data_IF_156099945709
#
_entry.id   IF_156099945709
#
_cell.length_a   1.000
_cell.length_b   1.000
_cell.length_c   1.000
_cell.angle_alpha   90.00
_cell.angle_beta   90.00
_cell.angle_gamma   90.00
#
_symmetry.space_group_name_H-M   'P 1'
#
loop_
_entity.id
_entity.type
_entity.pdbx_description
1 polymer ?
#
# COMPACT_ATOMS: atom_id res chain seq x y z
N UNK A 1 59.79 16.51 17.00
CA UNK A 1 59.04 15.40 17.56
C UNK A 1 57.08 15.89 17.60
N UNK A 2 56.02 15.99 16.98
CA UNK A 2 54.97 16.06 17.21
C UNK A 2 54.12 15.11 18.14
N UNK A 3 53.49 16.35 19.07
CA UNK A 3 52.65 15.86 19.87
C UNK A 3 50.99 16.46 19.13
N UNK A 4 50.28 14.76 18.60
CA UNK A 4 48.66 14.80 18.19
C UNK A 4 48.13 14.20 19.28
N UNK A 5 47.40 15.23 19.95
CA UNK A 5 46.24 14.87 21.29
C UNK A 5 45.51 14.77 20.00
N UNK A 6 44.97 12.87 19.88
CA UNK A 6 43.77 12.56 19.28
C UNK A 6 42.41 12.45 20.68
N UNK A 7 41.97 13.21 20.42
CA UNK A 7 40.34 13.94 20.62
C UNK A 7 38.89 12.52 20.14
N UNK A 8 39.30 11.27 20.84
CA UNK A 8 38.13 10.51 20.79
C UNK A 8 36.80 10.65 21.13
N UNK A 9 36.00 11.14 20.70
CA UNK A 9 34.57 10.87 20.68
C UNK A 9 33.39 10.87 19.62
N UNK A 10 32.89 9.75 19.24
CA UNK A 10 31.91 10.11 18.56
C UNK A 10 31.36 7.85 19.30
N UNK A 11 30.38 7.83 20.59
CA UNK A 11 29.85 7.35 21.59
C UNK A 11 28.71 7.14 20.66
N UNK A 12 28.05 6.43 19.25
CA UNK A 12 26.91 6.45 19.17
C UNK A 12 26.19 5.36 20.23
N UNK A 13 25.41 6.51 21.01
CA UNK A 13 24.25 6.00 21.88
C UNK A 13 23.51 5.25 21.09
N UNK A 14 23.25 3.93 21.17
CA UNK A 14 22.35 3.11 20.79
C UNK A 14 20.76 3.52 21.51
N UNK A 15 20.09 4.41 21.39
CA UNK A 15 19.15 4.70 22.07
C UNK A 15 18.24 3.39 22.25
N UNK A 16 17.27 3.08 23.37
CA UNK A 16 16.61 2.17 22.93
C UNK A 16 15.58 2.36 22.37
N UNK A 17 15.31 1.14 20.87
CA UNK A 17 13.82 1.20 20.13
C UNK A 17 13.03 0.37 21.08
N UNK A 18 11.91 1.23 21.04
CA UNK A 18 10.80 0.51 21.67
C UNK A 18 9.65 -0.19 20.74
N UNK A 19 9.58 -1.17 20.66
CA UNK A 19 8.25 -2.01 19.59
C UNK A 19 7.80 -2.49 20.42
N UNK A 20 6.63 -2.78 20.12
CA UNK A 20 5.35 -3.14 20.65
C UNK A 20 5.31 -4.33 19.86
N UNK A 21 4.68 -5.11 20.57
CA UNK A 21 3.92 -6.60 20.02
C UNK A 21 2.75 -6.56 20.93
N UNK A 22 2.02 -7.01 20.11
CA UNK A 22 0.49 -7.13 20.87
C UNK A 22 0.27 -8.55 20.57
N UNK A 23 0.12 -9.67 21.44
CA UNK A 23 0.00 -11.16 21.22
C UNK A 23 -1.49 -11.44 21.86
N UNK A 24 -2.50 -11.75 21.23
CA UNK A 24 -4.09 -12.23 21.06
C UNK A 24 -4.53 -13.43 20.76
N UNK A 25 -4.97 -14.04 22.23
CA UNK A 25 -5.35 -15.55 21.18
C UNK A 25 -6.49 -15.72 21.78
N UNK A 26 -7.28 -16.18 20.13
CA UNK A 26 -8.57 -16.20 20.15
C UNK A 26 -9.03 -17.84 20.75
N UNK A 27 -10.33 -17.75 21.23
CA UNK A 27 -11.18 -18.65 21.51
C UNK A 27 -10.55 -20.06 21.44
N UNK A 28 -10.80 -20.25 19.84
CA UNK A 28 -9.82 -21.09 18.89
C UNK A 28 -8.66 -21.83 19.21
N UNK A 29 -8.06 -20.93 19.79
CA UNK A 29 -6.98 -21.23 20.39
C UNK A 29 -5.61 -20.39 19.55
N UNK A 30 -5.97 -19.81 18.10
CA UNK A 30 -5.44 -19.01 17.48
C UNK A 30 -4.53 -17.70 18.31
N UNK A 31 -3.32 -18.06 17.74
CA UNK A 31 -2.22 -16.60 18.53
C UNK A 31 -2.04 -15.81 17.60
N UNK A 32 -2.48 -14.64 17.17
CA UNK A 32 -1.91 -13.43 16.46
C UNK A 32 -1.03 -12.83 17.65
N UNK A 33 0.17 -12.14 16.63
CA UNK A 33 1.26 -11.53 17.02
C UNK A 33 1.83 -10.21 15.84
N UNK A 34 1.33 -9.36 16.45
CA UNK A 34 1.68 -8.32 15.48
C UNK A 34 2.69 -7.11 16.33
N UNK A 35 4.09 -7.08 15.74
CA UNK A 35 4.97 -6.43 16.21
C UNK A 35 4.71 -5.26 15.64
N UNK A 36 4.97 -3.77 15.93
CA UNK A 36 5.49 -2.97 15.70
C UNK A 36 6.56 -2.30 15.91
N UNK A 37 7.50 -2.05 15.04
CA UNK A 37 9.09 -1.65 15.10
C UNK A 37 9.06 -0.60 14.25
N UNK A 38 9.36 0.63 14.34
CA UNK A 38 9.93 1.73 13.92
C UNK A 38 10.51 1.56 12.60
N UNK A 39 11.12 1.52 11.51
CA UNK A 39 11.68 1.76 10.45
C UNK A 39 13.20 3.33 10.82
N UNK A 40 14.15 2.93 10.90
CA UNK A 40 14.89 4.02 10.85
C UNK A 40 15.21 4.82 9.87
N UNK A 41 14.73 6.17 10.13
CA UNK A 41 14.37 7.58 9.41
C UNK A 41 13.81 7.99 7.86
N UNK A 42 12.73 8.32 8.19
CA UNK A 42 12.19 9.13 6.58
C UNK A 42 11.08 7.94 6.16
N UNK A 43 10.22 7.40 6.95
CA UNK A 43 9.09 7.09 6.27
C UNK A 43 8.26 5.98 7.06
N UNK A 44 7.36 7.06 7.49
CA UNK A 44 6.47 6.22 8.02
C UNK A 44 5.20 5.12 7.28
N UNK A 45 5.94 4.31 6.73
CA UNK A 45 4.71 3.56 6.04
C UNK A 45 4.45 2.60 7.07
N UNK A 46 2.79 2.77 7.34
CA UNK A 46 1.69 1.87 7.81
C UNK A 46 1.48 0.82 7.02
N UNK A 47 1.41 -0.36 6.79
CA UNK A 47 0.67 -0.96 6.18
C UNK A 47 -0.15 -1.97 7.13
N UNK A 48 -1.35 -2.36 6.74
CA UNK A 48 -1.88 -3.07 7.65
C UNK A 48 -3.19 -4.00 6.70
N UNK A 49 -3.30 -5.06 6.60
CA UNK A 49 -4.02 -6.17 6.17
C UNK A 49 -4.57 -7.18 6.90
N UNK A 50 -6.25 -7.21 6.91
CA UNK A 50 -6.30 -8.23 7.54
C UNK A 50 -7.80 -9.08 6.85
N UNK A 51 -8.09 -10.27 6.99
CA UNK A 51 -9.34 -10.81 6.72
C UNK A 51 -10.23 -12.17 7.33
N UNK A 52 -10.78 -11.71 8.13
CA UNK A 52 -11.56 -13.56 8.78
C UNK A 52 -13.39 -13.12 8.97
N UNK A 53 -13.90 -13.59 8.53
CA UNK A 53 -15.27 -13.88 8.93
C UNK A 53 -15.35 -15.02 10.79
N UNK A 54 -15.69 -14.28 11.29
CA UNK A 54 -18.13 -13.97 11.34
C UNK A 54 -18.63 -12.95 12.18
N UNK A 55 -17.83 -12.82 12.90
CA UNK A 55 -18.40 -11.28 13.44
C UNK A 55 -17.48 -10.36 14.01
N UNK A 56 -16.87 -9.57 13.01
CA UNK A 56 -16.39 -8.35 13.20
C UNK A 56 -15.06 -8.24 14.17
N UNK A 57 -13.76 -7.11 13.61
CA UNK A 57 -13.06 -6.57 14.17
C UNK A 57 -12.44 -5.43 13.58
N UNK A 58 -11.98 -4.43 14.80
CA UNK A 58 -11.73 -2.87 14.11
C UNK A 58 -10.78 -2.54 14.83
N UNK A 59 -9.49 -1.58 13.96
CA UNK A 59 -8.61 -1.42 14.38
C UNK A 59 -8.44 0.05 14.12
N UNK A 60 -8.27 1.09 15.01
CA UNK A 60 -8.00 2.57 14.68
C UNK A 60 -6.43 2.99 14.71
N UNK A 61 -5.20 3.22 14.22
CA UNK A 61 -3.97 3.43 14.31
C UNK A 61 -3.70 5.26 14.00
N UNK A 62 -3.63 5.44 14.72
CA UNK A 62 -3.43 7.32 14.85
C UNK A 62 -2.19 7.65 15.40
N UNK A 63 -1.60 8.10 14.58
CA UNK A 63 -0.07 8.49 14.47
C UNK A 63 -0.18 10.16 14.91
N UNK A 64 0.26 10.63 16.34
CA UNK A 64 0.51 11.80 16.28
C UNK A 64 1.72 12.82 15.93
N UNK A 65 1.48 13.36 15.45
CA UNK A 65 3.03 14.23 15.35
C UNK A 65 3.25 15.50 16.15
N UNK A 66 3.90 14.57 17.50
CA UNK A 66 4.10 15.54 18.00
C UNK A 66 5.72 16.44 17.64
N UNK A 67 5.74 17.22 17.65
CA UNK A 67 7.27 18.15 17.99
C UNK A 67 6.51 19.15 17.75
N UNK A 68 5.87 19.90 18.76
CA UNK A 68 5.94 21.16 19.35
C UNK A 68 7.79 20.78 19.89
N UNK A 69 7.95 22.12 19.35
CA UNK A 69 9.36 22.64 19.72
C UNK A 69 8.81 22.96 21.37
N UNK A 70 9.87 22.25 22.35
CA UNK A 70 9.95 22.66 23.72
C UNK A 70 11.20 22.95 23.82
N UNK A 71 11.57 23.93 24.60
CA UNK A 71 12.37 24.51 24.68
C UNK A 71 13.57 23.83 25.80
N UNK A 72 15.01 23.87 25.31
CA UNK A 72 16.19 23.56 26.21
C UNK A 72 16.26 24.71 27.55
N UNK A 73 16.34 24.04 28.42
CA UNK A 73 16.51 24.46 29.47
C UNK A 73 17.92 23.77 30.30
N UNK A 74 18.65 24.18 30.43
CA UNK A 74 20.53 24.30 30.64
C UNK A 74 20.88 23.52 32.04
N UNK A 75 21.24 21.95 32.47
CA UNK A 75 22.57 22.15 33.33
C UNK A 75 22.25 22.30 34.54
N UNK A 76 22.67 21.39 35.77
CA UNK A 76 23.51 21.10 36.94
C UNK A 76 24.03 19.71 37.28
N UNK A 77 24.84 19.16 38.16
CA UNK A 77 25.63 18.18 38.09
C UNK A 77 25.99 17.02 38.89
N UNK A 78 26.77 16.24 39.15
CA UNK A 78 26.13 14.93 39.72
C UNK A 78 27.16 14.77 41.31
N UNK A 79 26.70 13.99 41.99
CA UNK A 79 27.64 13.40 43.15
C UNK A 79 28.37 11.68 42.56
N UNK A 80 29.65 11.52 42.31
CA UNK A 80 30.41 10.36 42.84
C UNK A 80 30.42 9.27 43.07
N UNK A 81 30.66 7.87 42.72
CA UNK A 81 31.62 6.88 42.60
C UNK A 81 31.40 6.27 43.65
N UNK A 82 31.32 4.81 43.87
CA UNK A 82 32.04 3.46 44.61
C UNK A 82 32.68 3.05 43.54
N UNK A 83 33.72 2.52 44.49
CA UNK A 83 34.86 1.26 43.95
C UNK A 83 34.85 -0.11 43.84
N UNK A 84 35.34 -0.90 43.04
CA UNK A 84 36.00 -2.23 43.26
C UNK A 84 35.45 -3.38 43.73
N UNK A 85 35.67 -4.95 43.83
CA UNK A 85 37.71 -5.09 42.75
C UNK A 85 36.92 -6.81 41.95
N UNK A 86 37.84 -6.78 41.04
CA UNK A 86 38.64 -7.85 40.86
C UNK A 86 38.24 -9.11 40.25
N UNK A 87 37.89 -9.44 39.21
CA UNK A 87 38.24 -10.89 39.17
C UNK A 87 39.27 -11.51 37.69
N UNK A 88 40.47 -11.44 37.57
CA UNK A 88 41.63 -12.03 36.69
C UNK A 88 40.74 -13.14 35.89
N UNK A 89 39.83 -13.53 34.57
CA UNK A 89 40.69 -14.98 34.08
C UNK A 89 40.81 -14.18 32.60
N UNK A 90 42.49 -14.64 32.45
CA UNK A 90 42.88 -14.59 30.87
C UNK A 90 42.40 -15.77 29.77
N UNK A 91 42.25 -15.12 28.65
CA UNK A 91 42.29 -16.25 27.80
C UNK A 91 42.83 -15.48 26.18
N UNK A 92 43.67 -15.88 25.74
CA UNK A 92 44.68 -15.37 24.55
C UNK A 92 43.67 -15.67 23.26
N UNK A 93 43.15 -14.89 22.52
CA UNK A 93 42.64 -14.82 21.15
C UNK A 93 43.05 -15.96 19.71
N UNK A 94 42.70 -16.39 19.31
CA UNK A 94 43.48 -16.92 17.96
C UNK A 94 43.46 -16.25 16.88
N UNK A 95 44.62 -15.76 16.56
CA UNK A 95 44.77 -14.36 15.11
C UNK A 95 43.84 -15.31 13.96
N UNK A 96 42.83 -14.64 13.55
CA UNK A 96 41.99 -14.92 12.72
C UNK A 96 41.89 -13.39 11.33
N UNK A 97 42.57 -13.35 10.49
CA UNK A 97 42.94 -12.92 9.20
C UNK A 97 41.73 -11.78 8.98
N UNK A 98 40.93 -11.00 8.87
CA UNK A 98 40.12 -10.25 8.75
C UNK A 98 40.63 -9.42 7.56
N UNK A 99 40.43 -9.80 6.30
CA UNK A 99 40.97 -8.68 5.09
C UNK A 99 39.58 -7.64 5.09
N UNK A 100 39.38 -6.42 5.68
CA UNK A 100 38.44 -5.61 5.73
C UNK A 100 38.55 -4.44 4.40
N UNK A 101 37.52 -5.28 2.99
CA UNK A 101 37.66 -4.10 2.23
C UNK A 101 37.56 -2.50 2.62
N UNK A 102 38.31 -1.89 2.05
CA UNK A 102 38.17 -0.02 2.45
C UNK A 102 37.29 0.43 2.14
N UNK A 103 36.71 1.38 3.10
CA UNK A 103 35.77 2.20 2.80
C UNK A 103 35.17 2.80 1.50
N UNK A 104 34.61 1.77 0.51
CA UNK A 104 34.41 2.57 -0.60
C UNK A 104 33.41 3.79 -0.30
N UNK A 105 34.09 5.04 -0.94
CA UNK A 105 33.60 6.23 -1.37
C UNK A 105 31.96 6.30 -1.63
N UNK A 106 31.48 6.97 -0.59
CA UNK A 106 29.93 7.11 -1.16
C UNK A 106 29.72 7.60 -2.68
N UNK A 107 29.34 6.54 -3.31
CA UNK A 107 28.96 7.13 -5.15
C UNK A 107 27.43 7.83 -4.48
N UNK A 108 27.79 9.08 -5.05
CA UNK A 108 26.40 9.85 -5.18
C UNK A 108 25.88 9.14 -5.81
N UNK A 109 24.56 8.88 -5.42
CA UNK A 109 23.44 8.25 -5.95
C UNK A 109 23.30 8.93 -7.02
N UNK A 110 24.10 8.76 -8.56
CA UNK A 110 23.25 9.42 -9.76
C UNK A 110 21.53 8.66 -10.05
N UNK A 111 21.03 9.77 -10.06
CA UNK A 111 19.64 9.40 -10.51
C UNK A 111 19.44 8.49 -11.15
N UNK A 112 18.90 7.34 -10.21
CA UNK A 112 18.39 6.38 -10.80
C UNK A 112 17.11 6.52 -11.93
N UNK A 113 17.20 6.10 -12.89
CA UNK A 113 16.16 6.41 -14.19
C UNK A 113 14.87 6.32 -13.62
N UNK A 114 14.51 4.80 -12.59
CA UNK A 114 13.69 4.84 -12.37
C UNK A 114 13.26 4.87 -10.83
N UNK A 115 12.12 6.06 -10.40
CA UNK A 115 11.53 6.41 -8.94
C UNK A 115 10.44 4.86 -8.56
N UNK A 116 10.65 4.87 -7.16
CA UNK A 116 9.62 4.00 -6.89
C UNK A 116 8.06 4.42 -7.27
N UNK A 117 6.88 3.50 -7.71
CA UNK A 117 5.71 4.03 -7.95
C UNK A 117 5.20 4.61 -6.49
N UNK A 118 4.30 5.70 -6.91
CA UNK A 118 3.88 7.05 -6.37
C UNK A 118 2.64 6.01 -5.09
N UNK A 119 1.90 5.05 -5.55
CA UNK A 119 0.86 4.27 -5.08
C UNK A 119 0.76 2.80 -5.53
N UNK A 120 0.52 1.76 -4.70
CA UNK A 120 0.50 0.34 -4.73
C UNK A 120 -0.40 0.00 -4.10
N UNK A 121 -1.34 -1.10 -4.49
CA UNK A 121 -2.24 -2.06 -3.91
C UNK A 121 -2.06 -3.46 -4.05
N UNK A 122 -2.05 -4.38 -2.99
CA UNK A 122 -1.95 -5.63 -2.68
C UNK A 122 -3.70 -6.11 -2.52
N UNK A 123 -3.38 -7.62 -3.55
CA UNK A 123 -4.79 -8.34 -3.26
C UNK A 123 -3.59 -9.67 -3.33
N UNK A 124 -4.73 -10.30 -1.64
CA UNK A 124 -4.24 -11.90 -2.02
C UNK A 124 -6.08 -13.21 -2.64
N UNK A 125 -5.14 -13.83 -3.89
CA UNK A 125 -6.23 -14.34 -4.10
C UNK A 125 -6.06 -15.60 -3.76
N UNK A 126 -5.70 -16.01 -2.59
CA UNK A 126 -5.60 -17.50 -2.01
C UNK A 126 -4.78 -18.50 -2.84
N UNK A 127 -4.31 -17.99 -3.86
CA UNK A 127 -3.29 -19.03 -4.62
C UNK A 127 -2.11 -17.70 -5.09
N UNK A 128 -1.98 -16.59 -4.70
CA UNK A 128 -0.86 -15.58 -4.94
C UNK A 128 -1.20 -14.32 -4.43
N UNK A 129 -0.20 -13.64 -4.40
CA UNK A 129 -0.03 -12.28 -4.03
C UNK A 129 -0.44 -11.45 -5.20
N UNK A 130 -0.77 -10.19 -5.17
CA UNK A 130 -1.16 -9.43 -6.41
C UNK A 130 -0.57 -8.27 -6.11
N UNK A 131 0.41 -7.80 -6.43
CA UNK A 131 0.83 -6.23 -6.00
C UNK A 131 0.99 -5.26 -6.94
N UNK A 132 -0.82 -4.35 -7.02
CA UNK A 132 -0.51 -3.89 -8.59
C UNK A 132 -0.08 -2.09 -7.99
N UNK A 133 0.21 -1.69 -9.15
CA UNK A 133 1.17 0.06 -9.34
C UNK A 133 1.26 0.36 -10.65
N UNK A 134 1.41 1.81 -11.03
CA UNK A 134 1.39 2.60 -11.93
C UNK A 134 3.08 3.31 -11.58
N UNK A 135 3.38 2.93 -13.51
CA UNK A 135 4.62 3.30 -13.70
C UNK A 135 5.15 4.32 -14.83
N UNK A 136 6.07 4.91 -14.61
CA UNK A 136 6.42 5.92 -16.18
C UNK A 136 6.77 4.96 -17.19
N UNK A 137 6.70 4.70 -18.39
CA UNK A 137 7.53 4.09 -19.25
C UNK A 137 8.25 5.53 -19.96
N UNK A 138 9.15 4.97 -20.85
CA UNK A 138 10.37 5.68 -21.84
C UNK A 138 9.53 6.88 -22.27
N UNK A 139 8.56 6.78 -22.60
CA UNK A 139 7.74 7.68 -23.33
C UNK A 139 6.37 8.90 -22.55
N UNK A 140 7.00 8.17 -21.36
CA UNK A 140 5.96 9.46 -20.16
C UNK A 140 4.59 8.75 -20.20
N UNK A 141 4.04 7.39 -20.73
CA UNK A 141 2.72 7.17 -20.35
C UNK A 141 2.95 6.11 -18.98
N UNK A 142 1.86 6.86 -18.24
CA UNK A 142 1.80 5.66 -17.30
C UNK A 142 1.23 4.26 -17.48
N UNK A 143 2.01 3.28 -16.77
CA UNK A 143 1.36 1.70 -17.23
C UNK A 143 0.99 1.35 -16.18
N UNK A 144 -0.47 1.17 -16.36
CA UNK A 144 -0.58 0.07 -15.33
C UNK A 144 0.08 -1.62 -15.06
N UNK A 145 0.47 -2.21 -13.94
CA UNK A 145 1.66 -3.63 -13.58
C UNK A 145 0.97 -4.02 -12.53
N UNK A 146 1.36 -4.81 -12.07
CA UNK A 146 1.40 -5.56 -11.24
C UNK A 146 2.99 -6.77 -10.94
N UNK A 147 3.18 -7.13 -9.99
CA UNK A 147 3.97 -8.45 -9.07
C UNK A 147 3.01 -9.47 -8.84
N UNK A 148 3.19 -10.75 -9.29
CA UNK A 148 2.62 -11.97 -9.40
C UNK A 148 3.81 -12.55 -8.33
N UNK A 149 3.34 -13.13 -6.95
CA UNK A 149 4.06 -13.98 -6.52
C UNK A 149 4.05 -15.36 -7.18
N UNK A 150 5.08 -16.12 -7.29
CA UNK A 150 4.89 -17.44 -7.68
C UNK A 150 4.40 -18.75 -7.12
N UNK A 151 3.85 -18.28 -5.93
CA UNK A 151 3.12 -19.40 -5.23
C UNK A 151 2.06 -18.83 -4.32
N UNK A 152 1.13 -19.14 -4.01
CA UNK A 152 0.00 -19.06 -2.84
C UNK A 152 0.81 -18.40 -1.60
N UNK A 153 2.47 -18.76 -1.49
CA UNK A 153 2.75 -18.83 0.10
C UNK A 153 3.63 -17.29 0.11
N UNK A 154 3.69 -16.77 -1.99
CA UNK A 154 4.13 -15.56 -1.39
C UNK A 154 5.82 -15.74 -1.80
N UNK A 155 6.44 -16.72 -1.68
CA UNK A 155 7.89 -17.20 -1.23
C UNK A 155 8.67 -17.28 -2.30
N UNK A 156 9.69 -16.35 -2.83
CA UNK A 156 10.89 -16.34 -3.93
C UNK A 156 10.40 -14.33 -5.00
N UNK A 157 10.86 -14.87 -5.83
CA UNK A 157 10.93 -13.78 -6.75
C UNK A 157 9.62 -13.81 -7.24
N UNK A 158 8.69 -12.27 -7.52
CA UNK A 158 7.36 -11.76 -8.09
C UNK A 158 8.30 -11.42 -9.13
N UNK A 159 7.21 -12.14 -10.14
CA UNK A 159 6.68 -11.80 -11.59
C UNK A 159 6.66 -10.40 -12.12
N UNK A 160 7.26 -9.80 -13.20
CA UNK A 160 6.53 -8.40 -13.35
C UNK A 160 5.59 -8.91 -14.54
N UNK A 161 4.13 -7.78 -14.55
CA UNK A 161 3.16 -8.42 -15.42
C UNK A 161 2.70 -7.22 -15.88
N UNK A 162 2.58 -6.63 -17.47
CA UNK A 162 1.93 -5.22 -17.22
C UNK A 162 0.96 -5.29 -17.80
N UNK A 163 -0.13 -4.69 -17.68
CA UNK A 163 -1.51 -4.44 -18.41
C UNK A 163 -1.97 -3.04 -19.01
N UNK A 164 -0.86 -3.56 -20.51
CA UNK A 164 -0.70 -2.65 -21.64
C UNK A 164 -1.99 -2.60 -22.25
N UNK A 165 -2.76 -3.58 -22.49
CA UNK A 165 -3.84 -4.05 -24.02
C UNK A 165 -5.02 -4.64 -22.72
N UNK A 166 -6.13 -4.71 -22.90
CA UNK A 166 -7.20 -5.44 -22.35
C UNK A 166 -8.33 -5.67 -23.53
N UNK A 167 -8.99 -6.63 -23.54
CA UNK A 167 -9.95 -7.23 -24.44
C UNK A 167 -11.40 -5.93 -23.89
N UNK A 168 -12.06 -5.41 -24.91
CA UNK A 168 -13.10 -4.57 -24.85
C UNK A 168 -14.60 -5.41 -25.21
N UNK A 169 -15.16 -6.27 -24.51
CA UNK A 169 -16.54 -7.08 -24.47
C UNK A 169 -17.53 -6.31 -24.93
N UNK A 170 -17.15 -4.59 -25.01
CA UNK A 170 -18.59 -3.62 -25.13
C UNK A 170 -18.47 -2.88 -26.42
N UNK A 171 -17.11 -3.49 -26.76
CA UNK A 171 -16.67 -2.67 -28.49
C UNK A 171 -15.88 -4.32 -29.12
N UNK A 172 -17.30 -4.77 -29.78
CA UNK A 172 -16.96 -6.16 -30.02
C UNK A 172 -16.05 -7.00 -30.44
N UNK A 173 -15.42 -6.96 -28.87
CA UNK A 173 -13.80 -7.36 -28.08
C UNK A 173 -12.88 -6.80 -29.20
N UNK A 174 -13.12 -5.31 -29.56
CA UNK A 174 -11.34 -4.97 -29.74
C UNK A 174 -10.36 -4.99 -28.49
N UNK A 175 -9.58 -4.51 -29.04
CA UNK A 175 -8.22 -4.18 -27.69
C UNK A 175 -7.87 -3.05 -27.75
N UNK A 176 -8.06 -2.50 -26.33
CA UNK A 176 -8.42 -1.40 -25.91
C UNK A 176 -6.75 -1.07 -25.41
N UNK A 177 -6.16 0.52 -25.11
CA UNK A 177 -4.88 0.51 -24.64
C UNK A 177 -5.16 1.02 -23.10
N UNK A 178 -4.22 0.33 -22.47
CA UNK A 178 -4.48 0.77 -20.93
C UNK A 178 -3.39 1.74 -20.65
N UNK A 179 -3.74 3.26 -20.65
CA UNK A 179 -3.03 3.99 -19.66
C UNK A 179 -3.70 5.07 -19.24
N UNK A 180 -2.90 4.99 -17.77
CA UNK A 180 -3.55 6.01 -16.35
C UNK A 180 -3.04 7.31 -16.33
N UNK A 181 -3.78 8.13 -15.91
CA UNK A 181 -3.81 9.16 -16.37
C UNK A 181 -2.61 10.25 -15.30
N UNK A 182 -1.98 10.92 -15.75
CA UNK A 182 -0.56 11.48 -15.06
C UNK A 182 -1.49 12.34 -14.10
N UNK A 183 -2.68 12.70 -13.95
CA UNK A 183 -2.78 13.68 -12.47
C UNK A 183 -3.81 12.57 -11.63
N UNK A 184 -4.08 11.38 -12.02
CA UNK A 184 -4.28 9.98 -10.90
C UNK A 184 -3.63 8.94 -10.71
N UNK A 185 -2.47 8.91 -10.31
CA UNK A 185 -1.95 7.29 -10.41
C UNK A 185 -2.59 6.26 -9.23
N UNK A 186 -3.31 6.48 -8.68
CA UNK A 186 -4.06 5.50 -7.56
C UNK A 186 -4.73 4.70 -8.42
N UNK A 187 -4.37 3.27 -7.36
CA UNK A 187 -4.75 2.02 -8.19
C UNK A 187 -5.71 1.72 -6.34
N UNK A 188 -7.01 1.17 -7.02
CA UNK A 188 -7.27 0.22 -6.22
C UNK A 188 -7.79 -1.39 -6.47
N UNK A 189 -7.80 -2.35 -5.92
CA UNK A 189 -8.20 -3.53 -6.43
C UNK A 189 -8.78 -4.18 -5.46
N UNK A 190 -9.67 -5.15 -6.25
CA UNK A 190 -10.22 -6.44 -5.14
C UNK A 190 -10.15 -7.95 -5.93
N UNK A 191 -10.40 -8.65 -4.54
CA UNK A 191 -10.53 -10.01 -5.41
C UNK A 191 -11.35 -11.09 -4.36
N UNK A 192 -12.31 -11.39 -5.30
CA UNK A 192 -13.17 -13.07 -4.63
C UNK A 192 -13.08 -13.96 -5.24
N UNK A 193 -13.71 -15.12 -4.63
CA UNK A 193 -14.23 -16.17 -5.48
C UNK A 193 -15.25 -16.39 -5.89
N UNK A 194 -15.83 -16.23 -7.61
CA UNK A 194 -17.04 -16.19 -8.00
C UNK A 194 -17.23 -17.54 -8.72
N UNK A 195 -18.09 -18.06 -9.58
CA UNK A 195 -18.51 -19.46 -10.25
C UNK A 195 -17.76 -19.70 -11.15
N UNK A 196 -17.18 -18.83 -11.52
CA UNK A 196 -15.77 -19.27 -12.57
C UNK A 196 -14.66 -18.99 -11.99
N UNK A 197 -13.98 -19.04 -11.01
CA UNK A 197 -12.88 -18.98 -10.44
C UNK A 197 -12.98 -17.91 -9.47
N UNK A 198 -11.20 -17.67 -9.35
CA UNK A 198 -10.76 -15.61 -8.97
C UNK A 198 -11.27 -14.79 -9.62
N UNK A 199 -11.98 -14.26 -9.05
CA UNK A 199 -12.28 -12.63 -9.79
C UNK A 199 -11.47 -11.99 -9.15
N UNK A 200 -11.03 -11.26 -10.21
CA UNK A 200 -9.92 -9.99 -9.65
C UNK A 200 -10.72 -8.89 -10.60
N UNK A 201 -10.73 -7.56 -9.66
CA UNK A 201 -11.01 -6.17 -10.47
C UNK A 201 -10.00 -5.00 -9.68
N UNK A 202 -9.48 -4.29 -10.80
CA UNK A 202 -8.64 -3.14 -10.86
C UNK A 202 -8.99 -1.69 -11.07
N UNK A 203 -9.37 -0.79 -10.18
CA UNK A 203 -9.77 0.50 -10.72
C UNK A 203 -8.83 1.54 -10.60
N UNK A 204 -8.79 2.50 -12.03
CA UNK A 204 -7.94 3.02 -11.97
C UNK A 204 -8.71 4.25 -12.39
N UNK A 205 -7.40 5.62 -13.12
CA UNK A 205 -8.35 6.72 -14.00
C UNK A 205 -7.67 6.33 -15.29
N UNK A 206 -8.26 6.84 -15.75
CA UNK A 206 -7.84 6.72 -17.62
C UNK A 206 -7.39 8.19 -17.91
N UNK A 207 -6.15 8.13 -18.52
CA UNK A 207 -5.91 9.21 -18.94
C UNK A 207 -6.16 10.07 -19.92
N UNK A 208 -7.41 10.20 -20.96
CA UNK A 208 -7.93 11.12 -21.60
C UNK A 208 -9.10 11.70 -20.95
N UNK A 209 -9.44 11.44 -20.03
CA UNK A 209 -10.68 12.62 -19.45
C UNK A 209 -10.70 12.14 -17.82
N UNK A 210 -9.87 11.74 -16.82
CA UNK A 210 -9.71 11.50 -15.67
C UNK A 210 -11.09 10.74 -15.20
N UNK A 211 -11.39 10.14 -16.32
CA UNK A 211 -12.81 9.25 -15.56
C UNK A 211 -11.99 8.04 -14.85
N UNK A 212 -12.90 7.59 -14.05
CA UNK A 212 -12.96 6.22 -13.20
C UNK A 212 -13.03 4.63 -13.89
N UNK A 213 -12.14 4.06 -14.16
CA UNK A 213 -12.03 2.80 -15.09
C UNK A 213 -11.98 0.97 -14.12
N UNK A 214 -13.05 0.48 -14.75
CA UNK A 214 -12.68 -0.87 -14.49
C UNK A 214 -11.73 -2.04 -15.54
N UNK A 215 -10.77 -2.55 -14.69
CA UNK A 215 -10.35 -3.84 -15.31
C UNK A 215 -10.84 -4.68 -14.98
N UNK A 216 -11.16 -6.00 -15.50
CA UNK A 216 -11.16 -7.44 -14.87
C UNK A 216 -10.25 -8.61 -15.30
N UNK A 217 -10.19 -9.40 -14.73
CA UNK A 217 -9.50 -10.64 -15.15
C UNK A 217 -10.64 -11.80 -14.02
N UNK A 218 -11.00 -13.20 -14.87
CA UNK A 218 -12.28 -13.94 -13.90
C UNK A 218 -11.20 -15.20 -14.48
N UNK A 219 -11.30 -16.20 -13.35
CA UNK A 219 -10.40 -17.42 -13.72
C UNK A 219 -9.51 -17.75 -14.23
N UNK A 220 -8.60 -18.29 -14.81
CA UNK A 220 -7.39 -18.32 -16.02
C UNK A 220 -7.71 -17.26 -17.21
N UNK A 221 -8.43 -16.82 -17.39
CA UNK A 221 -8.87 -15.87 -18.56
C UNK A 221 -8.04 -14.49 -18.67
N UNK A 222 -7.52 -13.87 -19.44
CA UNK A 222 -7.12 -12.53 -19.57
C UNK A 222 -7.88 -12.05 -19.07
N UNK A 223 -6.50 -10.05 -19.51
CA UNK A 223 -7.56 -8.98 -18.62
C UNK A 223 -8.80 -8.46 -19.95
N UNK A 224 -9.98 -8.21 -19.12
CA UNK A 224 -10.64 -7.32 -19.92
C UNK A 224 -11.38 -5.54 -19.41
N UNK A 225 -12.05 -5.00 -20.34
CA UNK A 225 -12.47 -4.45 -20.23
C UNK A 225 -13.66 -4.47 -18.96
N UNK A 226 -13.75 -3.75 -18.02
CA UNK A 226 -15.15 -3.97 -16.98
C UNK A 226 -16.26 -2.98 -17.50
N UNK A 227 -17.50 -3.22 -16.80
CA UNK A 227 -18.75 -2.73 -16.92
C UNK A 227 -18.56 -1.03 -16.73
N UNK A 228 -18.08 -0.89 -15.77
CA UNK A 228 -17.92 0.79 -15.04
C UNK A 228 -17.14 1.44 -15.99
N UNK A 229 -16.08 1.07 -17.01
CA UNK A 229 -15.67 1.67 -18.30
C UNK A 229 -16.65 1.58 -19.24
N UNK A 230 -17.82 1.39 -19.36
CA UNK A 230 -19.01 1.24 -20.13
C UNK A 230 -19.75 3.24 -20.37
N UNK A 231 -19.92 3.52 -19.33
CA UNK A 231 -20.57 4.80 -19.28
C UNK A 231 -19.87 5.92 -19.45
N UNK A 232 -19.86 6.33 -20.58
CA UNK A 232 -19.67 7.61 -21.33
C UNK A 232 -18.44 8.46 -20.15
N UNK A 233 -18.83 10.02 -20.37
CA UNK A 233 -18.19 10.37 -19.13
C UNK A 233 -18.47 10.88 -17.99
N UNK A 234 -19.15 9.62 -16.85
CA UNK A 234 -19.81 9.26 -15.86
C UNK A 234 -18.67 9.35 -15.15
N UNK A 235 -18.57 9.46 -13.90
CA UNK A 235 -17.07 9.45 -12.67
C UNK A 235 -16.30 9.95 -13.26
N UNK A 236 -15.87 11.10 -13.35
CA UNK A 236 -14.90 12.22 -13.45
C UNK A 236 -13.92 11.56 -11.98
N UNK A 237 -13.16 11.54 -11.94
CA UNK A 237 -12.11 11.67 -10.29
C UNK A 237 -11.57 12.97 -10.50
N UNK A 238 -11.56 13.38 -9.47
CA UNK A 238 -10.83 14.56 -8.63
C UNK A 238 -9.57 14.62 -9.23
N UNK A 239 -8.43 15.18 -9.66
CA UNK A 239 -7.32 15.05 -9.64
C UNK A 239 -6.13 14.70 -8.26
N UNK A 240 -5.18 13.74 -8.63
CA UNK A 240 -4.36 13.79 -6.99
C UNK A 240 -5.51 12.91 -5.92
N UNK A 241 -6.49 12.70 -6.08
CA UNK A 241 -7.38 12.16 -5.14
C UNK A 241 -7.27 10.39 -4.79
N UNK A 242 -7.55 9.71 -4.03
CA UNK A 242 -7.63 8.87 -3.13
C UNK A 242 -8.88 7.90 -4.40
N UNK A 243 -8.43 6.63 -4.46
CA UNK A 243 -9.05 5.24 -5.11
C UNK A 243 -9.13 4.22 -4.05
N UNK A 244 -10.58 3.80 -3.40
CA UNK A 244 -10.45 2.71 -2.58
C UNK A 244 -11.65 1.79 -3.12
N UNK A 245 -11.73 0.51 -3.11
CA UNK A 245 -12.72 -0.38 -3.48
C UNK A 245 -12.65 -1.58 -2.28
N UNK A 246 -13.73 -2.08 -2.47
CA UNK A 246 -14.49 -2.72 -1.64
C UNK A 246 -15.40 -3.68 -2.23
N UNK A 247 -15.24 -5.03 -2.15
CA UNK A 247 -15.77 -6.28 -1.91
C UNK A 247 -17.12 -6.67 -0.91
N UNK A 248 -18.23 -7.15 -1.08
CA UNK A 248 -18.70 -8.14 -0.35
C UNK A 248 -20.37 -8.87 -1.11
N UNK A 249 -19.66 -10.36 -0.78
CA UNK A 249 -20.01 -11.46 -1.00
C UNK A 249 -21.28 -11.77 0.07
N UNK A 250 -22.79 -12.49 -0.43
CA UNK A 250 -23.58 -12.32 0.25
C UNK A 250 -23.98 -13.99 0.62
N UNK A 251 -24.08 -14.28 -0.71
CA UNK A 251 -24.54 -16.09 -0.65
C UNK A 251 -23.18 -16.49 -1.66
N UNK A 252 -22.79 -17.78 -1.29
CA UNK A 252 -22.26 -18.42 -1.71
C UNK A 252 -21.64 -18.46 -3.40
N UNK A 253 -20.62 -17.61 -4.19
CA UNK A 253 -20.95 -18.17 -5.49
C UNK A 253 -20.84 -16.97 -6.21
N UNK A 254 -21.93 -16.19 -6.17
CA UNK A 254 -23.06 -15.90 -7.04
C UNK A 254 -23.64 -13.94 -7.12
N UNK A 255 -23.35 -14.25 -5.90
CA UNK A 255 -24.56 -12.80 -5.66
C UNK A 255 -23.04 -11.77 -4.69
N UNK A 256 -22.71 -10.71 -5.19
CA UNK A 256 -21.82 -9.64 -5.04
C UNK A 256 -21.73 -8.23 -4.79
N UNK A 257 -21.84 -7.27 -4.60
CA UNK A 257 -21.70 -6.22 -4.18
C UNK A 257 -19.72 -5.16 -4.48
N UNK A 258 -19.93 -4.84 -5.45
CA UNK A 258 -19.04 -3.87 -5.73
C UNK A 258 -19.37 -2.92 -5.33
N UNK A 259 -17.71 -1.61 -4.47
CA UNK A 259 -18.44 -0.77 -4.32
C UNK A 259 -16.58 -0.27 -4.56
N UNK A 260 -16.35 1.13 -5.27
CA UNK A 260 -15.26 2.15 -5.25
C UNK A 260 -16.11 3.39 -4.85
N UNK A 261 -14.74 3.77 -4.28
CA UNK A 261 -14.83 5.10 -3.58
C UNK A 261 -13.47 6.07 -3.82
N UNK A 262 -14.16 7.13 -4.56
CA UNK A 262 -13.40 8.20 -4.99
C UNK A 262 -14.18 9.81 -5.27
N UNK A 263 -13.15 10.74 -5.26
CA UNK A 263 -13.85 12.16 -4.96
C UNK A 263 -14.37 12.27 -6.20
N UNK A 264 -15.37 12.82 -6.76
CA UNK A 264 -16.04 13.22 -7.79
C UNK A 264 -15.43 14.50 -8.59
N UNK A 265 -14.91 14.71 -9.77
CA UNK A 265 -14.41 16.21 -9.79
C UNK A 265 -15.16 17.40 -9.76
N UNK A 266 -15.44 18.51 -9.60
CA UNK A 266 -15.96 19.45 -9.41
C UNK A 266 -17.43 19.88 -8.07
N UNK A 267 -17.23 18.15 -7.82
CA UNK A 267 -18.66 18.70 -7.21
C UNK A 267 -18.32 18.25 -5.56
N UNK A 268 -18.96 19.70 -4.33
CA UNK A 268 -18.71 20.09 -3.01
C UNK A 268 -20.05 19.79 -2.51
N UNK A 269 -20.40 19.98 -1.52
CA UNK A 269 -21.63 19.71 -0.24
C UNK A 269 -21.46 20.97 0.49
N UNK A 270 -22.82 21.38 0.68
CA UNK A 270 -23.52 22.87 1.48
C UNK A 270 -22.52 23.58 1.80
N UNK A 271 -20.74 22.79 2.45
CA UNK A 271 -19.56 23.42 3.10
C UNK A 271 -18.69 24.00 2.27
N UNK A 272 -18.85 23.54 0.96
CA UNK A 272 -17.91 23.66 -0.18
C UNK A 272 -16.50 22.83 -0.03
N UNK A 273 -16.89 21.69 0.41
CA UNK A 273 -15.90 20.51 0.88
C UNK A 273 -16.59 19.34 -0.68
N UNK A 274 -15.18 18.75 -0.90
CA UNK A 274 -14.95 18.05 -2.32
C UNK A 274 -15.85 16.64 -2.15
N UNK A 275 -16.82 16.54 -2.71
CA UNK A 275 -17.61 15.25 -2.56
C UNK A 275 -17.05 13.57 -2.93
N UNK A 276 -17.22 12.81 -1.62
CA UNK A 276 -16.93 11.56 -2.21
C UNK A 276 -17.56 10.52 -2.70
N UNK A 277 -17.59 10.11 -3.92
CA UNK A 277 -19.15 9.37 -3.81
C UNK A 277 -18.55 8.09 -3.88
N UNK A 278 -19.20 6.29 -3.74
CA UNK A 278 -19.33 5.56 -3.58
C UNK A 278 -20.37 4.94 -4.47
N UNK A 279 -19.39 4.69 -6.04
CA UNK A 279 -19.95 3.91 -7.04
C UNK A 279 -20.29 2.45 -6.50
N UNK A 280 -21.32 1.97 -6.91
CA UNK A 280 -21.79 0.58 -6.17
C UNK A 280 -22.11 -0.11 -7.61
N UNK A 281 -22.31 -1.76 -7.63
CA UNK A 281 -21.90 -2.40 -8.65
C UNK A 281 -23.19 -3.54 -7.94
N UNK A 282 -24.51 -3.92 -8.08
CA UNK A 282 -24.71 -4.93 -7.40
C UNK A 282 -25.16 -5.92 -8.82
N UNK A 283 -24.67 -7.50 -8.12
CA UNK A 283 -24.82 -8.36 -8.94
C UNK A 283 -25.82 -9.17 -8.26
N UNK A 284 -27.20 -9.17 -8.38
CA UNK A 284 -28.10 -10.26 -7.67
C UNK A 284 -28.61 -11.61 -9.02
N UNK A 285 -29.02 -12.37 -8.65
CA UNK A 285 -29.56 -13.69 -9.44
C UNK A 285 -31.19 -13.27 -9.81
N UNK A 286 -31.19 -12.06 -9.73
CA UNK A 286 -32.81 -11.73 -9.22
C UNK A 286 -33.49 -11.64 -11.21
N UNK A 287 -32.20 -11.29 -11.64
CA UNK A 287 -32.34 -11.19 -13.15
C UNK A 287 -32.67 -9.27 -13.82
N UNK A 288 -32.08 -8.92 -12.36
CA UNK A 288 -32.27 -7.51 -13.08
C UNK A 288 -30.74 -6.48 -14.15
N UNK A 289 -30.60 -6.28 -14.94
CA UNK A 289 -29.26 -6.04 -15.62
C UNK A 289 -28.87 -5.32 -14.78
N UNK A 290 -27.17 -6.02 -14.18
CA UNK A 290 -26.56 -5.35 -13.24
C UNK A 290 -25.88 -4.27 -13.85
N UNK A 291 -25.65 -2.90 -13.08
CA UNK A 291 -25.76 -1.91 -13.45
C UNK A 291 -24.94 -0.80 -12.24
N UNK A 292 -24.21 0.36 -12.75
CA UNK A 292 -23.32 0.86 -11.97
C UNK A 292 -24.01 2.44 -11.56
N UNK A 293 -24.35 2.40 -10.21
CA UNK A 293 -25.25 3.69 -9.24
C UNK A 293 -24.29 4.27 -8.56
N UNK A 294 -23.85 5.43 -8.78
CA UNK A 294 -23.09 6.40 -7.59
C UNK A 294 -23.97 7.38 -6.64
N UNK A 295 -23.38 7.23 -5.36
CA UNK A 295 -24.25 8.10 -4.42
C UNK A 295 -23.34 8.71 -3.71
N UNK A 296 -23.30 10.38 -3.38
CA UNK A 296 -22.54 10.91 -2.24
C UNK A 296 -22.54 10.58 -1.16
N UNK A 297 -21.25 10.17 -0.70
CA UNK A 297 -21.29 9.68 1.26
C UNK A 297 -20.46 10.85 2.12
N UNK A 298 -20.65 12.33 1.75
CA UNK A 298 -19.49 12.88 2.56
C UNK A 298 -20.65 14.25 2.37
N UNK A 299 -22.15 13.93 2.46
CA UNK A 299 -23.05 15.41 2.40
C UNK A 299 -23.30 16.54 3.43
N UNK A 300 -22.94 15.35 4.56
CA UNK A 300 -23.11 16.06 6.03
C UNK A 300 -22.06 15.96 6.68
N UNK A 301 -20.90 15.76 5.85
CA UNK A 301 -19.33 16.09 6.74
C UNK A 301 -19.11 17.45 6.75
N UNK A 302 -18.53 17.88 7.98
CA UNK A 302 -18.32 19.12 8.30
C UNK A 302 -16.74 19.47 7.93
N UNK A 303 -16.11 18.43 8.07
CA UNK A 303 -14.47 18.31 7.94
C UNK A 303 -13.93 17.21 7.61
N UNK A 304 -12.44 17.35 6.87
CA UNK A 304 -12.00 15.55 6.76
C UNK A 304 -10.75 15.58 7.54
#
# INVERSE_FOLDING_TARGET
>A
MSNRLNLSSDSIEERPRSSMTLVTTLDDGTTINLTVSPASTDSSAVTASTTFTHTSFSFHISTLLTNQVLSLHKASPPPEAHSCPDSSISDSPPNHTSTHPSPGKHLKLTKMPFALPDDVVAIDTGKKSLLFYVYADRNGNNILSYLESPDQYGNGNFSVNRIAIAKNPFRNNEEESIVVSPNNKQVAAVTWTGPQGIEVRVYYVGKDKNLLRELCKTGDGGWYVGSLSVKGNKYKVTPGTSISASVHTYQPGNSYNLRVFAAEDGEVNDKDLPQISVFKFLHDESGKAASWQGDYITEAIERY
#
